data_IF_889655557992
#
_entry.id   IF_889655557992
#
_cell.length_a   1.000
_cell.length_b   1.000
_cell.length_c   1.000
_cell.angle_alpha   90.00
_cell.angle_beta   90.00
_cell.angle_gamma   90.00
#
_symmetry.space_group_name_H-M   'P 1'
#
loop_
_entity.id
_entity.type
_entity.pdbx_description
1 polymer ?
#
# COMPACT_ATOMS: atom_id res chain seq x y z
N UNK A 1 15.27 -1.76 8.28
CA UNK A 1 14.79 -2.83 6.89
C UNK A 1 15.47 -2.25 5.65
N UNK A 2 16.31 -2.87 5.01
CA UNK A 2 16.91 -2.55 3.34
C UNK A 2 16.09 -2.71 2.40
N UNK A 3 16.86 -1.65 1.75
CA UNK A 3 15.68 -1.17 0.43
C UNK A 3 14.69 -2.22 -0.64
N UNK A 4 15.53 -3.26 -0.42
CA UNK A 4 15.54 -4.74 -1.13
C UNK A 4 14.20 -5.44 -0.51
N UNK A 5 14.32 -5.45 0.71
CA UNK A 5 13.46 -5.75 1.67
C UNK A 5 11.68 -5.23 1.38
N UNK A 6 11.69 -4.03 1.16
CA UNK A 6 11.05 -2.50 1.50
C UNK A 6 10.43 -2.73 0.01
N UNK A 7 11.12 -2.47 -0.79
CA UNK A 7 10.73 -3.14 -2.03
C UNK A 7 9.86 -4.01 -2.81
N UNK A 8 10.62 -5.26 -2.46
CA UNK A 8 9.92 -6.93 -2.22
C UNK A 8 8.39 -6.73 -1.96
N UNK A 9 8.12 -6.18 -0.82
CA UNK A 9 7.04 -5.85 0.16
C UNK A 9 6.01 -5.29 -0.66
N UNK A 10 6.50 -4.13 -1.25
CA UNK A 10 5.70 -3.11 -1.90
C UNK A 10 5.32 -4.04 -3.30
N UNK A 11 5.80 -4.09 -3.89
CA UNK A 11 5.70 -5.53 -5.29
C UNK A 11 4.53 -6.46 -4.63
N UNK A 12 4.56 -7.10 -3.46
CA UNK A 12 4.20 -8.05 -3.16
C UNK A 12 2.76 -7.55 -2.64
N UNK A 13 2.58 -6.61 -2.15
CA UNK A 13 1.48 -5.93 -1.59
C UNK A 13 0.70 -5.34 -2.58
N UNK A 14 1.13 -4.84 -3.41
CA UNK A 14 1.03 -3.98 -4.82
C UNK A 14 -0.40 -5.24 -5.47
N UNK A 15 0.91 -6.42 -6.36
CA UNK A 15 0.24 -7.77 -6.87
C UNK A 15 -0.95 -8.52 -5.87
N UNK A 16 -0.93 -8.87 -4.55
CA UNK A 16 -1.44 -8.85 -3.91
C UNK A 16 -3.08 -8.46 -4.20
N UNK A 17 -3.16 -7.18 -4.30
CA UNK A 17 -4.07 -6.25 -4.04
C UNK A 17 -4.56 -6.23 -5.41
N UNK A 18 -3.96 -5.94 -6.67
CA UNK A 18 -4.50 -6.54 -7.55
C UNK A 18 -5.00 -7.72 -8.49
N UNK A 19 -4.34 -8.84 -7.64
CA UNK A 19 -5.33 -10.05 -7.82
C UNK A 19 -6.59 -9.88 -7.03
N UNK A 20 -6.37 -9.74 -5.57
CA UNK A 20 -7.84 -9.64 -4.85
C UNK A 20 -8.75 -8.72 -5.24
N UNK A 21 -8.79 -7.84 -6.21
CA UNK A 21 -8.95 -6.79 -7.30
C UNK A 21 -10.07 -7.35 -8.37
N UNK A 22 -8.96 -8.61 -9.38
CA UNK A 22 -9.18 -9.27 -10.28
C UNK A 22 -10.24 -10.43 -9.66
N UNK A 23 -10.21 -10.91 -8.89
CA UNK A 23 -10.71 -12.24 -8.00
C UNK A 23 -12.85 -11.70 -8.39
N UNK A 24 -13.48 -13.01 -8.67
CA UNK A 24 -14.86 -12.99 -9.10
C UNK A 24 -15.64 -12.69 -7.74
N UNK A 25 -14.60 -12.81 -6.47
CA UNK A 25 -15.64 -12.61 -4.92
C UNK A 25 -15.70 -11.41 -4.89
N UNK A 26 -17.01 -10.86 -4.63
CA UNK A 26 -17.26 -9.43 -4.39
C UNK A 26 -16.69 -9.06 -2.66
N UNK A 27 -16.49 -9.64 -2.18
CA UNK A 27 -15.96 -9.64 -0.71
C UNK A 27 -14.52 -9.64 -0.94
N UNK A 28 -13.87 -10.69 -1.68
CA UNK A 28 -12.35 -10.23 -1.70
C UNK A 28 -11.96 -8.86 -2.75
N UNK A 29 -12.95 -8.50 -3.61
CA UNK A 29 -12.19 -7.10 -4.01
C UNK A 29 -12.62 -5.77 -3.23
N UNK A 30 -13.72 -5.72 -2.24
CA UNK A 30 -14.28 -5.15 -1.27
C UNK A 30 -13.21 -4.67 -0.12
N UNK A 31 -11.93 -6.22 0.37
CA UNK A 31 -11.10 -6.48 0.80
C UNK A 31 -10.00 -5.29 -0.03
N UNK A 32 -9.35 -5.46 -1.08
CA UNK A 32 -8.41 -5.40 -1.90
C UNK A 32 -8.65 -4.01 -1.79
N UNK A 33 -9.64 -3.06 -1.99
CA UNK A 33 -10.06 -1.70 -2.25
C UNK A 33 -9.57 -1.12 -0.92
N UNK A 34 -10.29 -1.72 0.50
CA UNK A 34 -9.70 -1.44 1.48
C UNK A 34 -7.97 -1.09 1.77
N UNK A 35 -7.25 -2.46 1.63
CA UNK A 35 -5.81 -2.67 1.80
C UNK A 35 -5.28 -1.10 0.81
N UNK A 36 -5.82 -1.17 -0.72
CA UNK A 36 -4.88 0.32 -1.24
C UNK A 36 -5.40 1.29 -0.51
N UNK A 37 -6.55 1.94 -0.18
CA UNK A 37 -7.03 2.93 0.22
C UNK A 37 -6.26 3.14 1.84
N UNK A 38 -5.98 2.18 2.72
CA UNK A 38 -5.25 2.10 3.55
C UNK A 38 -3.60 2.41 3.34
N UNK A 39 -3.11 1.79 2.17
CA UNK A 39 -1.99 1.72 2.05
C UNK A 39 -1.47 3.65 1.31
N UNK A 40 -2.57 3.86 0.56
CA UNK A 40 -2.80 5.56 -0.03
C UNK A 40 -2.72 6.08 1.40
N UNK A 41 -3.45 5.97 2.21
CA UNK A 41 -3.73 7.09 3.79
C UNK A 41 -1.88 6.91 4.50
N UNK A 42 -1.52 5.94 4.93
CA UNK A 42 -0.08 5.37 4.84
C UNK A 42 1.10 6.22 4.29
N UNK A 43 1.00 5.96 3.11
CA UNK A 43 1.70 6.76 1.75
C UNK A 43 1.55 7.98 2.39
N UNK A 44 0.10 8.78 2.05
CA UNK A 44 0.06 10.49 2.25
C UNK A 44 0.49 10.91 3.56
N UNK A 45 0.57 10.14 4.88
CA UNK A 45 0.99 10.28 5.69
C UNK A 45 2.56 10.29 5.93
N UNK A 46 2.58 9.59 5.33
CA UNK A 46 4.30 9.43 5.04
C UNK A 46 5.42 10.69 4.57
N UNK A 47 4.36 10.91 3.47
CA UNK A 47 4.80 11.95 2.75
C UNK A 47 4.44 13.47 3.40
N UNK A 48 3.43 13.96 3.96
CA UNK A 48 3.51 14.41 5.44
C UNK A 48 4.10 14.45 6.24
N UNK A 49 4.69 13.71 7.10
CA UNK A 49 5.53 13.56 7.67
C UNK A 49 6.79 13.56 7.36
N UNK A 50 7.27 13.31 5.98
CA UNK A 50 8.67 13.53 5.45
C UNK A 50 9.11 15.02 4.98
N UNK A 51 8.05 15.40 4.69
CA UNK A 51 7.59 17.10 4.13
C UNK A 51 7.66 17.84 5.20
N UNK A 52 7.42 17.42 6.63
CA UNK A 52 7.25 18.14 7.55
C UNK A 52 8.28 18.09 8.34
N UNK A 53 8.82 17.04 8.44
CA UNK A 53 10.20 16.47 9.26
C UNK A 53 11.16 16.37 8.31
N UNK A 54 11.61 16.71 6.56
CA UNK A 54 12.49 17.09 6.67
C UNK A 54 12.96 18.74 6.21
N UNK A 55 12.47 19.27 7.29
CA UNK A 55 12.65 20.90 6.80
C UNK A 55 13.42 21.58 8.52
N UNK A 56 13.63 20.19 9.31
CA UNK A 56 14.89 20.21 10.19
C UNK A 56 15.92 19.68 9.85
#
# INVERSE_FOLDING_TARGET
>A
MGELTDKIKGNFKEAKGELKQQSNDPETRAEGKAEEMEGKADQAKGEVKGALGDDI
#
